data_IF_881649192610
#
_entry.id   IF_881649192610
#
_cell.length_a   1.000
_cell.length_b   1.000
_cell.length_c   1.000
_cell.angle_alpha   90.00
_cell.angle_beta   90.00
_cell.angle_gamma   90.00
#
_symmetry.space_group_name_H-M   'P 1'
#
loop_
_entity.id
_entity.type
_entity.pdbx_description
1 polymer ?
#
# COMPACT_ATOMS: atom_id res chain seq x y z
N UNK A 1 -2.67 -5.47 32.92
CA UNK A 1 -1.69 -5.15 31.81
C UNK A 1 -2.47 -3.86 30.79
N UNK A 2 -1.76 -2.65 30.37
CA UNK A 2 -2.35 -2.23 29.11
C UNK A 2 -1.96 -2.70 27.67
N UNK A 3 -3.49 -2.91 27.07
CA UNK A 3 -3.05 -4.33 25.71
C UNK A 3 -2.68 -3.08 24.79
N UNK A 4 -2.33 -1.85 24.65
CA UNK A 4 -1.84 -1.32 23.28
C UNK A 4 -0.11 -1.39 23.37
N UNK A 5 0.42 -1.91 24.02
CA UNK A 5 1.89 -2.24 24.28
C UNK A 5 2.08 -3.27 23.40
N UNK A 6 1.55 -4.33 24.10
CA UNK A 6 1.26 -5.75 23.48
C UNK A 6 1.00 -5.48 21.88
N UNK A 7 -0.35 -4.96 21.42
CA UNK A 7 -0.87 -5.35 20.13
C UNK A 7 0.02 -4.17 18.94
N UNK A 8 0.91 -3.42 19.70
CA UNK A 8 1.81 -2.49 19.17
C UNK A 8 2.68 -3.40 18.55
N UNK A 9 3.80 -4.46 19.91
CA UNK A 9 4.87 -5.37 19.88
C UNK A 9 4.25 -6.12 18.90
N UNK A 10 3.24 -6.69 18.98
CA UNK A 10 2.59 -7.71 17.83
C UNK A 10 2.03 -7.32 16.77
N UNK A 11 2.40 -5.79 16.04
CA UNK A 11 2.04 -5.40 15.03
C UNK A 11 3.76 -4.85 14.15
N UNK A 12 4.48 -4.80 15.40
CA UNK A 12 6.08 -4.99 14.93
C UNK A 12 6.64 -6.23 14.66
N UNK A 13 6.38 -7.68 15.60
CA UNK A 13 6.50 -8.55 14.60
C UNK A 13 5.84 -9.65 13.33
N UNK A 14 4.75 -8.87 12.87
CA UNK A 14 4.02 -9.18 11.82
C UNK A 14 4.60 -8.14 10.75
N UNK A 15 5.06 -7.20 10.86
CA UNK A 15 5.71 -5.84 10.24
C UNK A 15 7.12 -6.96 9.50
N UNK A 16 7.62 -7.05 10.66
CA UNK A 16 9.32 -7.51 10.16
C UNK A 16 9.05 -8.89 9.62
N UNK A 17 7.96 -9.68 9.61
CA UNK A 17 7.96 -10.98 8.65
C UNK A 17 7.49 -10.54 7.55
N UNK A 18 7.02 -9.16 7.06
CA UNK A 18 5.92 -8.53 5.60
C UNK A 18 7.56 -7.78 5.25
N UNK A 19 8.34 -7.18 6.12
CA UNK A 19 9.92 -6.95 5.02
C UNK A 19 10.62 -7.46 5.27
N UNK A 20 10.86 -8.62 5.43
CA UNK A 20 11.24 -9.82 5.17
C UNK A 20 11.17 -10.59 4.14
N UNK A 21 9.63 -10.73 3.52
CA UNK A 21 8.95 -11.76 3.00
C UNK A 21 9.48 -10.50 1.72
N UNK A 22 8.76 -9.13 1.50
CA UNK A 22 9.08 -8.04 0.53
C UNK A 22 10.32 -8.20 0.12
N UNK A 23 11.28 -8.43 0.99
CA UNK A 23 12.40 -8.39 0.35
C UNK A 23 12.85 -9.37 -0.19
N UNK A 24 12.83 -10.50 0.48
CA UNK A 24 13.13 -12.07 0.14
C UNK A 24 12.58 -12.22 -1.66
N UNK A 25 11.37 -11.98 -2.03
CA UNK A 25 10.55 -11.97 -3.15
C UNK A 25 11.10 -10.73 -4.16
N UNK A 26 11.47 -9.47 -3.75
CA UNK A 26 11.70 -8.58 -4.07
C UNK A 26 10.07 -7.68 -4.88
N UNK A 27 9.13 -8.34 -4.06
CA UNK A 27 7.90 -8.00 -4.32
C UNK A 27 7.59 -6.46 -4.26
N UNK A 28 7.11 -5.96 -5.68
CA UNK A 28 6.73 -4.82 -6.03
C UNK A 28 6.09 -4.69 -7.28
N UNK A 29 4.93 -3.51 -7.06
CA UNK A 29 3.44 -3.46 -7.91
C UNK A 29 4.71 -3.05 -9.60
N UNK A 30 5.52 -2.06 -9.13
CA UNK A 30 5.84 -1.24 -10.22
C UNK A 30 7.44 -1.86 -11.05
N UNK A 31 7.82 -2.83 -10.19
CA UNK A 31 9.04 -3.96 -10.61
C UNK A 31 8.31 -5.20 -11.96
N UNK A 32 7.04 -5.41 -11.17
CA UNK A 32 6.21 -6.07 -11.62
C UNK A 32 5.09 -5.30 -13.27
N UNK A 33 5.23 -4.30 -13.11
CA UNK A 33 4.42 -4.16 -14.46
C UNK A 33 5.66 -3.49 -15.36
N UNK A 34 6.10 -3.28 -14.98
CA UNK A 34 8.18 -2.91 -15.89
C UNK A 34 8.40 -4.35 -16.49
N UNK A 35 8.34 -5.13 -15.79
CA UNK A 35 8.95 -7.12 -16.33
C UNK A 35 8.11 -7.20 -16.90
N UNK A 36 6.73 -6.88 -16.79
CA UNK A 36 5.55 -7.67 -17.91
C UNK A 36 5.19 -6.66 -19.22
N UNK A 37 5.73 -5.37 -19.21
CA UNK A 37 5.40 -4.77 -20.13
C UNK A 37 7.00 -4.90 -21.07
N UNK A 38 8.25 -5.18 -20.15
CA UNK A 38 9.26 -5.12 -21.32
C UNK A 38 9.75 -6.00 -21.39
N UNK A 39 10.49 -6.96 -20.56
CA UNK A 39 10.65 -8.33 -20.17
C UNK A 39 10.05 -9.59 -20.34
N UNK A 40 8.49 -8.97 -20.72
CA UNK A 40 7.75 -10.24 -20.76
C UNK A 40 7.48 -11.59 -19.43
N UNK A 41 8.18 -10.73 -18.73
CA UNK A 41 8.60 -11.03 -17.41
C UNK A 41 7.38 -10.92 -15.95
N UNK A 42 6.06 -11.77 -15.94
CA UNK A 42 5.38 -11.38 -15.01
C UNK A 42 5.01 -12.44 -13.88
N UNK A 43 6.03 -12.55 -13.40
CA UNK A 43 6.51 -13.52 -12.22
C UNK A 43 5.77 -12.54 -10.74
N UNK A 44 6.85 -11.38 -11.31
CA UNK A 44 6.61 -10.53 -9.79
C UNK A 44 5.14 -9.97 -9.88
N UNK A 45 4.22 -9.74 -11.30
CA UNK A 45 2.86 -9.18 -11.39
C UNK A 45 1.94 -10.45 -10.68
N UNK A 46 2.50 -11.21 -11.07
CA UNK A 46 2.04 -12.97 -10.76
C UNK A 46 2.21 -12.68 -8.64
N UNK A 47 3.01 -12.30 -8.15
CA UNK A 47 3.21 -13.01 -6.90
C UNK A 47 2.52 -11.71 -6.16
N UNK A 48 1.72 -10.28 -6.59
CA UNK A 48 1.45 -9.34 -6.61
C UNK A 48 -0.28 -9.38 -6.13
N UNK A 49 -0.47 -10.28 -7.63
CA UNK A 49 -2.01 -10.65 -7.53
C UNK A 49 -2.35 -12.17 -6.56
N UNK A 50 -1.16 -12.70 -6.70
CA UNK A 50 -1.41 -13.89 -5.69
C UNK A 50 -1.63 -13.24 -3.76
N UNK A 51 -0.55 -12.46 -3.76
CA UNK A 51 -0.98 -11.99 -2.04
C UNK A 51 -2.18 -11.02 -2.05
N UNK A 52 -3.11 -10.34 -2.98
CA UNK A 52 -4.45 -9.80 -3.37
C UNK A 52 -4.61 -10.76 -2.72
N UNK A 53 -5.40 -12.15 -3.72
CA UNK A 53 -6.18 -13.84 -3.15
C UNK A 53 -5.77 -14.27 -2.15
N UNK A 54 -4.68 -14.02 -1.77
CA UNK A 54 -4.48 -14.51 -0.36
C UNK A 54 -5.08 -13.91 0.66
N UNK A 55 -4.63 -12.54 0.71
CA UNK A 55 -5.69 -11.44 1.91
C UNK A 55 -7.41 -11.56 1.80
N UNK A 56 -7.65 -11.43 0.35
CA UNK A 56 -9.16 -11.61 0.19
C UNK A 56 -9.68 -12.50 0.81
N UNK A 57 -8.97 -13.81 0.76
CA UNK A 57 -9.51 -15.70 1.39
C UNK A 57 -9.40 -15.31 2.99
N UNK A 58 -8.32 -14.60 3.56
CA UNK A 58 -8.68 -14.60 4.95
C UNK A 58 -9.20 -13.51 5.31
N UNK A 59 -9.02 -12.65 4.77
CA UNK A 59 -9.81 -11.61 5.63
C UNK A 59 -11.17 -11.81 5.60
N UNK A 60 -11.89 -12.57 4.01
CA UNK A 60 -13.21 -12.89 4.17
C UNK A 60 -13.84 -14.14 5.04
N UNK A 61 -12.57 -15.35 5.28
CA UNK A 61 -12.74 -16.15 6.92
C UNK A 61 -12.53 -15.16 7.98
N UNK A 62 -12.11 -14.44 7.79
CA UNK A 62 -12.27 -13.38 9.92
C UNK A 62 -13.29 -12.73 9.81
N UNK A 63 -13.68 -11.82 8.86
CA UNK A 63 -15.27 -11.64 8.96
C UNK A 63 -16.26 -12.47 8.90
N UNK A 64 -16.21 -13.91 8.87
CA UNK A 64 -17.15 -15.14 9.44
C UNK A 64 -16.69 -15.48 10.75
N UNK A 65 -15.19 -15.11 11.26
CA UNK A 65 -15.35 -15.17 12.75
C UNK A 65 -15.71 -13.90 13.76
N UNK A 66 -15.13 -13.01 12.83
CA UNK A 66 -15.12 -11.32 13.63
C UNK A 66 -16.46 -10.02 13.31
N UNK A 67 -17.11 -11.12 12.83
CA UNK A 67 -18.49 -10.40 11.92
C UNK A 67 -17.71 -8.71 11.28
N UNK A 68 -19.01 -8.00 11.73
CA UNK A 68 -19.00 -6.05 11.61
C UNK A 68 -17.84 -5.60 12.28
N UNK A 69 -16.95 -6.62 13.27
CA UNK A 69 -15.52 -6.02 13.74
C UNK A 69 -14.13 -5.99 12.51
N UNK A 70 -14.67 -6.30 11.73
CA UNK A 70 -13.47 -5.77 10.46
C UNK A 70 -14.07 -4.91 9.52
N UNK A 71 -14.17 -3.84 9.81
CA UNK A 71 -14.44 -2.19 9.70
C UNK A 71 -13.29 -1.22 9.53
N UNK A 72 -12.48 -1.63 8.71
CA UNK A 72 -10.87 -0.43 8.39
C UNK A 72 -11.57 1.08 8.53
N UNK A 73 -11.30 1.69 9.68
CA UNK A 73 -11.31 3.33 10.17
C UNK A 73 -10.37 3.76 9.59
N UNK A 74 -8.86 3.04 9.53
CA UNK A 74 -7.83 4.46 9.01
C UNK A 74 -7.07 3.52 7.89
N UNK A 75 -7.28 3.55 6.74
CA UNK A 75 -7.99 4.66 5.77
C UNK A 75 -9.83 3.71 5.98
N UNK A 76 -10.10 4.93 5.76
CA UNK A 76 -11.70 4.91 5.60
C UNK A 76 -12.31 3.95 4.27
N UNK A 77 -11.71 2.85 4.07
CA UNK A 77 -12.07 1.93 2.84
C UNK A 77 -13.51 1.28 2.84
N UNK A 78 -14.49 1.47 3.63
CA UNK A 78 -15.27 0.41 4.05
C UNK A 78 -16.74 2.08 4.25
N UNK A 79 -15.93 2.90 4.25
CA UNK A 79 -17.14 4.21 4.53
C UNK A 79 -18.17 4.32 3.61
N UNK A 80 -19.58 4.70 3.94
CA UNK A 80 -20.67 4.65 2.91
C UNK A 80 -20.47 6.58 2.13
N UNK A 81 -19.52 6.78 2.37
CA UNK A 81 -19.03 8.19 1.49
C UNK A 81 -17.95 7.59 0.47
N UNK A 82 -18.45 7.21 -0.68
CA UNK A 82 -17.69 6.76 -1.53
C UNK A 82 -17.08 8.04 -2.62
N UNK A 83 -15.73 7.80 -2.40
CA UNK A 83 -14.87 9.51 -2.41
C UNK A 83 -14.03 8.79 -3.84
N UNK A 84 -15.11 8.87 -5.00
CA UNK A 84 -14.09 7.79 -6.21
C UNK A 84 -13.51 8.80 -6.71
N UNK A 85 -13.56 10.32 -6.56
CA UNK A 85 -12.78 11.29 -7.12
C UNK A 85 -11.52 11.14 -6.65
N UNK A 86 -11.12 11.06 -5.54
CA UNK A 86 -10.24 11.05 -4.97
C UNK A 86 -9.15 9.44 -4.85
N UNK A 87 -10.17 8.42 -4.64
CA UNK A 87 -9.46 7.33 -5.55
C UNK A 87 -8.85 7.22 -7.12
N UNK A 88 -9.35 7.93 -8.02
CA UNK A 88 -9.14 8.06 -9.54
C UNK A 88 -7.98 8.89 -9.21
N UNK A 89 -8.08 9.93 -9.05
CA UNK A 89 -7.14 11.13 -9.67
C UNK A 89 -5.85 11.05 -8.68
N UNK A 90 -6.14 10.30 -7.36
CA UNK A 90 -4.79 10.36 -6.24
C UNK A 90 -4.47 9.26 -6.88
N UNK A 91 -4.63 8.07 -7.74
CA UNK A 91 -4.46 6.81 -7.84
C UNK A 91 -3.62 7.00 -9.01
N UNK A 92 -4.18 7.40 -9.96
CA UNK A 92 -3.80 8.17 -11.43
C UNK A 92 -2.07 8.78 -10.90
N UNK A 93 -2.04 9.96 -10.27
CA UNK A 93 -0.54 10.51 -10.62
C UNK A 93 0.17 9.88 -9.37
N UNK A 94 -0.48 9.25 -8.96
CA UNK A 94 -0.11 8.18 -7.63
C UNK A 94 1.47 7.29 -8.46
N UNK A 95 0.52 6.41 -9.37
CA UNK A 95 1.10 5.92 -10.47
C UNK A 95 1.87 6.18 -11.11
N UNK A 96 1.83 7.59 -11.52
CA UNK A 96 2.91 8.43 -12.22
C UNK A 96 4.26 8.59 -11.52
N UNK A 97 3.81 9.07 -10.23
CA UNK A 97 4.67 9.36 -8.95
C UNK A 97 5.37 8.29 -8.71
N UNK A 98 4.86 6.64 -8.63
CA UNK A 98 6.05 5.56 -8.54
C UNK A 98 6.75 5.53 -9.25
N UNK A 99 6.58 5.69 -10.91
CA UNK A 99 7.32 5.36 -11.97
C UNK A 99 8.70 6.14 -11.36
N UNK A 100 8.17 7.64 -11.69
CA UNK A 100 9.15 8.28 -11.75
C UNK A 100 10.39 8.12 -10.48
N UNK A 101 9.99 8.07 -9.33
CA UNK A 101 10.51 7.76 -7.71
C UNK A 101 10.82 6.43 -7.66
N UNK A 102 10.82 5.54 -9.32
CA UNK A 102 11.37 4.46 -8.78
C UNK A 102 10.68 2.97 -8.16
N UNK A 103 9.91 3.39 -7.62
CA UNK A 103 8.76 2.06 -6.65
C UNK A 103 8.16 3.22 -5.34
N UNK A 104 6.87 2.66 -4.93
CA UNK A 104 6.42 2.57 -4.31
C UNK A 104 6.60 3.02 -2.54
N UNK A 105 6.36 3.51 -1.37
CA UNK A 105 6.56 3.52 -0.26
C UNK A 105 7.38 2.29 0.23
N UNK A 106 6.84 1.39 0.19
CA UNK A 106 7.17 0.13 0.80
C UNK A 106 8.56 -0.47 -0.24
N UNK A 107 8.29 -0.30 -1.27
CA UNK A 107 9.82 -0.41 -2.39
C UNK A 107 10.61 0.53 -1.73
N UNK A 108 10.85 1.31 -1.64
CA UNK A 108 11.90 2.50 -0.92
C UNK A 108 12.39 2.51 0.15
N UNK A 109 11.16 1.79 1.24
CA UNK A 109 11.67 0.97 2.32
C UNK A 109 12.64 -0.17 2.46
N UNK A 110 11.87 -0.82 1.42
CA UNK A 110 13.19 -2.16 1.17
C UNK A 110 14.44 -1.62 0.32
N UNK A 111 14.62 -0.33 -0.09
CA UNK A 111 16.14 -0.32 -0.51
C UNK A 111 16.55 0.68 0.69
N UNK A 112 16.19 1.48 1.00
CA UNK A 112 16.76 2.30 2.27
C UNK A 112 17.11 1.13 3.18
N UNK A 113 16.72 -0.06 3.50
CA UNK A 113 17.21 -0.83 4.63
C UNK A 113 18.30 -1.82 3.94
N UNK A 114 18.61 -2.28 2.57
CA UNK A 114 19.59 -2.81 1.81
C UNK A 114 20.64 -1.59 1.51
N UNK A 115 20.60 -0.39 2.31
CA UNK A 115 21.71 0.36 2.31
C UNK A 115 21.74 1.49 1.06
N UNK A 116 20.71 1.67 0.57
CA UNK A 116 20.96 2.37 -0.97
C UNK A 116 20.34 3.97 -0.53
N UNK A 117 21.36 4.90 -0.25
CA UNK A 117 21.05 6.48 0.13
C UNK A 117 20.40 7.20 -1.08
N UNK A 118 19.94 6.89 -1.94
CA UNK A 118 19.21 7.51 -2.67
C UNK A 118 17.68 7.76 -2.49
N UNK A 119 17.85 6.31 -2.37
CA UNK A 119 16.40 5.52 -2.06
C UNK A 119 15.69 6.38 -0.56
N UNK A 120 16.46 6.68 0.53
CA UNK A 120 15.85 7.48 1.73
C UNK A 120 16.28 9.03 1.41
N UNK A 121 17.22 9.51 0.73
CA UNK A 121 16.33 10.87 0.26
C UNK A 121 15.20 10.70 -0.93
N UNK A 122 14.90 9.98 -1.58
CA UNK A 122 13.10 9.51 -2.35
C UNK A 122 12.71 9.14 -1.29
N UNK A 123 12.74 8.69 -0.07
CA UNK A 123 12.04 8.23 1.13
C UNK A 123 11.23 9.57 1.90
N UNK A 124 12.38 10.56 1.92
CA UNK A 124 12.32 11.89 2.89
C UNK A 124 11.39 12.59 2.73
N UNK A 125 11.69 12.80 0.75
CA UNK A 125 10.80 14.00 0.10
C UNK A 125 9.15 12.79 -0.40
N UNK A 126 9.27 11.85 -0.18
CA UNK A 126 7.70 10.92 -0.33
C UNK A 126 6.73 11.35 1.17
N UNK A 127 7.59 11.16 2.38
CA UNK A 127 7.46 11.27 3.58
C UNK A 127 6.69 13.08 3.57
N UNK A 128 7.61 13.79 3.66
CA UNK A 128 7.09 15.06 3.50
C UNK A 128 6.72 15.60 3.01
N UNK A 129 5.95 15.35 1.49
CA UNK A 129 4.87 15.43 0.48
C UNK A 129 3.65 14.86 1.24
N UNK A 130 3.81 13.61 2.06
CA UNK A 130 2.83 13.16 2.60
C UNK A 130 2.10 13.92 3.96
N UNK A 131 3.44 14.61 4.46
CA UNK A 131 2.72 15.06 6.10
C UNK A 131 2.55 16.31 5.48
N UNK A 132 2.41 17.13 3.86
CA UNK A 132 1.97 18.58 3.74
C UNK A 132 0.63 17.94 3.61
N UNK A 133 0.46 17.16 2.53
CA UNK A 133 -1.30 16.36 2.46
C UNK A 133 -2.23 16.06 3.66
N UNK A 134 -1.28 15.82 4.76
CA UNK A 134 -2.20 15.58 5.95
C UNK A 134 -2.13 16.29 7.23
N UNK A 135 -1.32 16.95 7.24
CA UNK A 135 -0.84 17.96 8.57
C UNK A 135 -0.77 19.39 8.29
N UNK A 136 -0.90 20.01 6.81
CA UNK A 136 -1.08 20.94 6.68
C UNK A 136 -2.62 21.61 6.09
N UNK A 137 -2.99 23.09 5.41
CA UNK A 137 -3.97 22.90 4.92
C UNK A 137 -4.10 22.84 3.38
N UNK A 138 -2.81 22.47 2.75
CA UNK A 138 -2.84 22.07 1.55
C UNK A 138 -4.21 21.16 0.94
N UNK A 139 -4.30 20.14 1.53
CA UNK A 139 -5.94 19.15 1.13
C UNK A 139 -6.94 20.06 1.00
N UNK A 140 -7.20 21.29 2.32
CA UNK A 140 -8.08 21.83 2.28
C UNK A 140 -8.36 22.72 1.15
N UNK A 141 -7.37 23.38 0.98
CA UNK A 141 -7.35 24.77 -0.06
C UNK A 141 -7.06 24.55 -1.35
N UNK A 142 -6.29 23.27 -2.02
CA UNK A 142 -6.41 22.66 -3.31
C UNK A 142 -6.72 21.64 -3.68
N UNK A 143 -7.18 20.83 -2.82
CA UNK A 143 -7.78 19.89 -3.34
C UNK A 143 -9.66 19.54 -2.98
N UNK A 144 -9.87 19.68 -2.15
CA UNK A 144 -11.15 19.62 -1.38
C UNK A 144 -12.18 20.26 -1.71
N UNK A 145 -12.08 21.42 -2.73
CA UNK A 145 -13.24 22.07 -3.14
C UNK A 145 -13.66 21.80 -4.23
N UNK A 146 -12.46 20.69 -4.99
CA UNK A 146 -12.78 20.54 -6.26
C UNK A 146 -13.33 18.73 -6.35
N UNK A 147 -12.13 18.49 -5.42
CA UNK A 147 -12.70 17.01 -5.27
C UNK A 147 -13.48 16.20 -4.42
N UNK A 148 -14.10 17.21 -3.62
CA UNK A 148 -15.35 17.01 -2.18
C UNK A 148 -16.77 16.84 -3.48
N UNK A 149 -16.88 17.18 -4.44
CA UNK A 149 -18.00 17.19 -5.22
C UNK A 149 -17.56 15.90 -6.28
N UNK A 150 -16.75 15.52 -5.95
CA UNK A 150 -16.46 13.97 -6.76
C UNK A 150 -16.66 12.80 -5.67
N UNK A 151 -17.87 12.66 -4.99
CA UNK A 151 -18.48 11.86 -3.81
C UNK A 151 -19.52 11.55 -4.10
N UNK A 152 -19.81 10.26 -3.55
CA UNK A 152 -21.20 9.46 -3.92
C UNK A 152 -21.52 8.98 -2.26
N UNK A 153 -22.55 9.14 -1.59
CA UNK A 153 -23.05 9.16 -0.29
C UNK A 153 -23.49 7.99 -0.87
N UNK A 154 -23.78 6.57 -0.08
CA UNK A 154 -24.53 5.73 -0.58
C UNK A 154 -25.29 5.53 0.09
N UNK A 155 -25.44 6.12 1.27
CA UNK A 155 -26.48 6.03 2.40
C UNK A 155 -27.89 6.16 2.03
N UNK A 156 -28.08 7.52 0.63
CA UNK A 156 -28.77 7.96 -0.26
C UNK A 156 -29.61 6.88 -0.83
N UNK A 157 -29.04 5.48 -0.70
CA UNK A 157 -29.30 4.70 -1.61
C UNK A 157 -29.58 3.37 -0.75
N UNK A 158 -29.07 3.60 0.57
CA UNK A 158 -29.53 2.50 1.84
C UNK A 158 -28.55 1.88 2.12
N UNK A 159 -27.32 1.70 1.35
CA UNK A 159 -26.10 1.39 1.66
C UNK A 159 -25.28 1.98 2.64
N UNK A 160 -24.87 1.39 3.77
CA UNK A 160 -24.07 1.97 4.82
C UNK A 160 -22.56 1.68 4.52
N UNK A 161 -22.21 0.76 3.64
CA UNK A 161 -21.00 0.81 3.62
C UNK A 161 -20.54 0.51 2.06
N UNK A 162 -19.20 0.85 1.19
CA UNK A 162 -18.74 0.72 0.23
C UNK A 162 -18.04 -0.55 -0.14
N UNK A 163 -18.57 -1.93 0.10
CA UNK A 163 -17.91 -3.12 0.34
C UNK A 163 -18.67 -3.44 -0.76
N UNK A 164 -18.18 -4.49 -1.70
CA UNK A 164 -19.07 -5.64 -2.21
C UNK A 164 -20.14 -6.37 -1.28
N UNK A 165 -19.74 -6.68 -0.83
CA UNK A 165 -20.87 -7.53 0.53
C UNK A 165 -21.92 -7.17 0.64
N UNK A 166 -22.22 -5.59 1.05
CA UNK A 166 -22.62 -4.41 1.11
C UNK A 166 -23.88 -4.42 -0.32
N UNK A 167 -23.18 -4.00 -1.40
CA UNK A 167 -23.60 -3.77 -2.72
C UNK A 167 -24.69 -4.81 -3.22
N UNK A 168 -24.20 -6.02 -2.99
CA UNK A 168 -24.91 -6.99 -3.56
C UNK A 168 -25.63 -7.29 -2.17
N UNK A 169 -26.62 -6.55 -1.15
CA UNK A 169 -27.08 -6.96 -0.50
C UNK A 169 -27.03 -8.13 0.25
N UNK A 170 -25.81 -8.41 0.56
CA UNK A 170 -25.52 -9.90 1.48
C UNK A 170 -25.71 -9.19 2.62
N UNK A 171 -26.66 -9.68 3.07
CA UNK A 171 -26.69 -9.54 4.98
C UNK A 171 -25.88 -10.45 5.72
N UNK A 172 -25.53 -11.32 5.25
CA UNK A 172 -25.21 -12.59 6.22
C UNK A 172 -23.25 -12.81 5.86
N UNK A 173 -22.76 -12.98 7.31
CA UNK A 173 -21.33 -13.30 6.82
C UNK A 173 -20.41 -14.00 5.96
N UNK A 174 -21.79 -15.15 6.26
CA UNK A 174 -21.60 -16.60 5.33
C UNK A 174 -21.94 -15.99 3.64
N UNK A 175 -22.99 -15.57 3.37
CA UNK A 175 -23.11 -14.69 2.07
C UNK A 175 -22.14 -13.98 1.50
N UNK A 176 -21.55 -13.02 2.19
CA UNK A 176 -20.18 -12.40 1.64
C UNK A 176 -19.34 -12.99 1.17
N UNK A 177 -18.74 -14.02 2.26
CA UNK A 177 -17.54 -15.03 1.86
C UNK A 177 -17.74 -15.70 0.55
N UNK A 178 -18.97 -15.95 -0.26
CA UNK A 178 -19.08 -16.41 -1.76
C UNK A 178 -18.44 -15.69 -2.99
N UNK A 179 -18.62 -14.40 -2.62
CA UNK A 179 -17.91 -13.40 -3.73
C UNK A 179 -16.64 -13.00 -3.56
N UNK A 180 -16.27 -13.35 -2.30
CA UNK A 180 -15.01 -12.95 -2.07
C UNK A 180 -13.72 -14.47 -2.00
N UNK A 181 -14.19 -15.23 -1.47
CA UNK A 181 -13.60 -16.45 -2.66
C UNK A 181 -13.15 -16.71 -3.84
N UNK A 182 -14.79 -16.54 -4.49
CA UNK A 182 -14.32 -16.50 -5.96
C UNK A 182 -13.57 -15.53 -6.87
N UNK A 183 -13.47 -14.32 -6.01
CA UNK A 183 -12.55 -13.24 -6.79
C UNK A 183 -11.23 -13.72 -6.34
N UNK A 184 -11.09 -14.08 -4.98
CA UNK A 184 -9.72 -14.73 -4.30
C UNK A 184 -9.49 -15.96 -5.25
N UNK A 185 -9.82 -16.48 -5.69
CA UNK A 185 -10.10 -18.13 -6.84
C UNK A 185 -9.96 -17.70 -8.00
N UNK A 186 -10.56 -16.55 -8.54
CA UNK A 186 -10.20 -15.84 -10.26
C UNK A 186 -9.05 -15.38 -10.22
N UNK A 187 -8.47 -15.07 -9.29
CA UNK A 187 -7.14 -14.17 -9.06
C UNK A 187 -5.96 -15.39 -9.11
N UNK A 188 -6.29 -16.34 -7.70
CA UNK A 188 -4.98 -17.15 -7.56
C UNK A 188 -4.96 -17.88 -9.21
N UNK A 189 -5.62 -18.69 -9.52
CA UNK A 189 -5.83 -18.63 -10.81
C UNK A 189 -5.56 -18.33 -11.99
N UNK A 190 -5.77 -16.77 -11.84
CA UNK A 190 -4.41 -15.64 -13.07
C UNK A 190 -2.90 -15.69 -12.69
N UNK A 191 -2.44 -16.02 -11.44
CA UNK A 191 -1.72 -16.07 -10.74
C UNK A 191 -0.77 -17.21 -10.90
N UNK A 192 -1.60 -18.10 -10.92
CA UNK A 192 -0.87 -19.69 -11.11
C UNK A 192 -0.86 -20.15 -12.82
N UNK A 193 -1.83 -19.77 -13.48
CA UNK A 193 -2.14 -20.18 -14.62
C UNK A 193 -1.69 -19.34 -15.90
N UNK A 194 -1.49 -18.25 -15.93
CA UNK A 194 -1.86 -17.33 -16.73
C UNK A 194 -0.36 -16.75 -16.26
N UNK A 195 0.03 -15.82 -15.21
CA UNK A 195 1.07 -15.22 -14.86
C UNK A 195 2.30 -16.86 -14.49
N UNK A 196 3.45 -16.63 -14.98
CA UNK A 196 4.12 -17.62 -14.63
C UNK A 196 4.58 -17.78 -13.12
N UNK A 197 3.94 -18.01 -12.39
CA UNK A 197 4.12 -17.60 -10.30
C UNK A 197 4.49 -18.97 -10.16
N UNK A 198 4.19 -19.97 -10.87
CA UNK A 198 4.81 -21.51 -10.42
C UNK A 198 6.24 -21.73 -10.74
N UNK A 199 6.46 -20.95 -11.95
CA UNK A 199 8.17 -21.02 -12.30
C UNK A 199 8.93 -20.42 -11.23
N UNK A 200 8.73 -19.77 -10.44
CA UNK A 200 9.25 -19.00 -9.21
C UNK A 200 9.15 -19.91 -8.13
N UNK A 201 10.32 -20.70 -7.29
CA UNK A 201 10.14 -21.49 -6.41
C UNK A 201 10.03 -20.11 -5.07
N UNK A 202 10.98 -19.27 -4.89
CA UNK A 202 10.81 -18.30 -3.84
C UNK A 202 9.25 -17.44 -3.92
N UNK A 203 9.27 -16.81 -5.24
CA UNK A 203 7.89 -15.97 -4.98
C UNK A 203 6.56 -15.90 -4.70
N UNK A 204 5.90 -17.30 -4.60
CA UNK A 204 4.69 -18.31 -4.05
C UNK A 204 4.30 -18.10 -3.11
N UNK A 205 5.25 -18.45 -1.81
CA UNK A 205 5.44 -18.79 -0.85
C UNK A 205 5.27 -16.96 0.03
N UNK A 206 6.41 -16.51 -0.63
CA UNK A 206 6.35 -15.11 0.11
C UNK A 206 5.14 -14.41 0.06
N UNK A 207 4.52 -14.53 -1.77
CA UNK A 207 2.96 -13.40 -1.62
C UNK A 207 2.14 -14.59 -0.76
N UNK A 208 2.07 -15.39 -0.24
CA UNK A 208 1.86 -15.76 0.70
C UNK A 208 1.90 -15.14 1.92
N UNK A 209 2.60 -15.15 2.80
CA UNK A 209 3.24 -14.35 3.66
C UNK A 209 2.35 -12.73 3.84
N UNK A 210 2.72 -12.12 2.47
CA UNK A 210 2.40 -10.96 2.75
C UNK A 210 0.82 -10.84 2.51
N UNK A 211 0.35 -11.56 2.19
CA UNK A 211 -1.64 -11.54 1.95
C UNK A 211 -2.11 -12.12 3.29
N UNK A 212 -1.10 -12.82 3.77
CA UNK A 212 -1.09 -13.47 5.40
C UNK A 212 -0.93 -12.63 6.31
N UNK A 213 -0.09 -11.70 6.32
CA UNK A 213 0.43 -10.36 6.70
C UNK A 213 -1.13 -9.78 6.94
N UNK A 214 -1.35 -9.41 5.81
CA UNK A 214 -2.32 -8.10 5.69
C UNK A 214 -3.45 -8.68 6.20
N UNK A 215 -4.27 -9.75 6.30
CA UNK A 215 -4.84 -10.50 7.41
C UNK A 215 -4.89 -10.41 8.71
N UNK A 216 -3.44 -10.49 9.32
CA UNK A 216 -3.24 -10.49 10.72
C UNK A 216 -2.83 -9.44 10.85
N UNK A 217 -2.72 -8.21 10.28
CA UNK A 217 -3.24 -6.95 10.69
C UNK A 217 -4.44 -6.32 11.04
N UNK A 218 -5.66 -6.79 9.99
CA UNK A 218 -6.93 -6.87 10.46
C UNK A 218 -7.05 -7.96 11.89
N UNK A 219 -6.95 -9.44 11.85
CA UNK A 219 -6.97 -9.73 13.14
C UNK A 219 -6.75 -9.08 14.38
N UNK A 220 -4.90 -8.43 14.54
CA UNK A 220 -4.69 -8.15 15.57
C UNK A 220 -5.60 -6.82 15.98
N UNK A 221 -5.87 -6.17 14.77
CA UNK A 221 -6.86 -4.70 15.27
C UNK A 221 -8.35 -4.94 15.56
N UNK A 222 -8.90 -5.95 14.74
CA UNK A 222 -10.17 -6.42 14.72
C UNK A 222 -10.68 -7.32 16.08
N UNK A 223 -9.58 -7.98 16.43
CA UNK A 223 -10.11 -8.94 17.53
C UNK A 223 -9.70 -8.59 18.74
N UNK A 224 -9.84 -9.58 19.91
CA UNK A 224 -10.29 -9.42 21.27
C UNK A 224 -8.90 -8.22 21.80
N UNK A 225 -7.69 -8.40 20.91
CA UNK A 225 -6.54 -7.53 21.66
C UNK A 225 -6.76 -6.05 20.87
N UNK A 226 -7.08 -6.34 19.79
CA UNK A 226 -7.58 -4.93 19.39
C UNK A 226 -8.41 -4.09 20.16
N UNK A 227 -9.59 -4.61 20.44
CA UNK A 227 -11.00 -4.30 20.78
C UNK A 227 -10.56 -4.17 22.44
N UNK A 228 -9.14 -4.75 23.21
CA UNK A 228 -9.21 -4.18 24.05
C UNK A 228 -8.22 -3.15 23.94
N UNK A 229 -7.52 -2.98 23.28
CA UNK A 229 -6.81 -1.88 23.17
C UNK A 229 -7.37 -0.51 23.13
N UNK A 230 -8.21 -0.38 22.00
CA UNK A 230 -9.33 0.99 21.97
C UNK A 230 -10.20 1.00 23.18
N UNK A 231 -10.46 -0.23 24.05
CA UNK A 231 -11.19 -0.12 25.48
C UNK A 231 -10.46 0.67 26.26
N UNK A 232 -9.26 0.61 26.43
CA UNK A 232 -7.59 0.60 26.92
C UNK A 232 -7.80 2.19 26.65
N UNK A 233 -7.79 2.60 25.46
CA UNK A 233 -7.44 4.06 24.92
C UNK A 233 -8.74 4.85 25.39
N UNK A 234 -9.99 4.30 25.51
CA UNK A 234 -10.77 5.02 25.10
C UNK A 234 -10.86 5.66 26.86
N UNK A 235 -10.31 5.02 27.63
CA UNK A 235 -10.15 5.68 29.50
C UNK A 235 -9.12 6.54 29.54
N UNK A 236 -8.16 6.58 28.48
CA UNK A 236 -7.10 7.14 28.44
C UNK A 236 -7.06 8.95 28.05
N UNK A 237 -6.50 9.93 29.39
CA UNK A 237 -6.57 11.12 29.00
C UNK A 237 -6.42 11.53 27.47
N UNK A 238 -5.04 10.90 26.95
CA UNK A 238 -4.38 11.18 25.94
C UNK A 238 -4.40 10.41 25.23
N UNK A 239 -5.04 9.33 24.28
CA UNK A 239 -5.20 8.34 23.57
C UNK A 239 -4.25 8.10 22.69
N UNK A 240 -3.56 6.98 22.19
CA UNK A 240 -2.24 7.02 20.76
C UNK A 240 -3.53 7.68 19.82
N UNK A 241 -2.63 8.40 18.96
CA UNK A 241 -3.26 8.55 17.27
C UNK A 241 -3.64 7.08 16.34
N UNK A 242 -4.78 7.11 15.73
CA UNK A 242 -4.70 6.64 14.85
C UNK A 242 -5.06 5.15 15.62
N UNK A 243 -5.59 5.07 16.78
CA UNK A 243 -6.35 4.04 16.80
C UNK A 243 -7.54 3.02 16.20
N UNK A 244 -7.95 2.41 16.23
CA UNK A 244 -8.71 1.51 14.75
C UNK A 244 -8.10 0.33 14.50
N UNK A 245 -9.48 -0.11 13.99
CA UNK A 245 -9.42 -0.82 12.58
C UNK A 245 -8.90 -0.77 11.71
N UNK A 246 -7.38 -1.47 11.10
CA UNK A 246 -6.74 -0.88 10.27
C UNK A 246 -5.98 -2.33 9.88
N UNK A 247 -4.92 -2.24 8.45
CA UNK A 247 -3.90 -2.96 8.09
C UNK A 247 -2.95 -2.37 7.44
N UNK A 248 -2.10 -3.33 6.58
CA UNK A 248 -0.93 -2.33 6.17
C UNK A 248 -1.17 -1.49 5.45
N UNK A 249 -0.58 -0.47 5.64
CA UNK A 249 -0.67 0.74 4.22
C UNK A 249 0.38 1.75 5.09
N UNK A 250 1.37 2.30 3.93
CA UNK A 250 2.74 3.47 3.48
C UNK A 250 2.77 4.29 3.17
N UNK A 251 1.28 5.00 2.84
CA UNK A 251 1.08 6.14 2.73
C UNK A 251 0.82 7.45 3.78
N UNK A 252 -0.17 6.91 4.41
CA UNK A 252 -0.33 7.81 5.98
C UNK A 252 0.94 7.88 6.93
N UNK A 253 0.99 6.83 7.44
CA UNK A 253 2.42 6.19 7.93
C UNK A 253 3.99 6.54 8.41
N UNK A 254 4.14 7.05 6.52
CA UNK A 254 5.07 8.00 6.20
C UNK A 254 5.04 9.15 7.38
N UNK A 255 3.88 9.93 6.82
CA UNK A 255 3.38 11.01 7.42
C UNK A 255 3.63 11.19 8.90
N UNK A 256 2.83 10.30 9.38
CA UNK A 256 2.66 10.19 11.07
C UNK A 256 4.04 9.83 11.34
N UNK A 257 5.32 9.13 10.92
CA UNK A 257 6.33 9.30 11.16
C UNK A 257 7.40 10.38 11.49
N UNK A 258 7.18 11.17 10.45
CA UNK A 258 7.50 12.46 10.43
C UNK A 258 7.52 13.41 12.01
N UNK A 259 6.17 13.02 11.74
CA UNK A 259 5.27 13.92 12.80
C UNK A 259 5.81 13.05 14.25
N UNK A 260 5.70 11.75 14.52
CA UNK A 260 6.60 11.09 15.71
C UNK A 260 8.10 11.41 15.69
N UNK A 261 8.84 11.98 14.32
CA UNK A 261 9.97 12.43 14.63
C UNK A 261 10.43 14.25 15.04
N UNK A 262 9.20 14.69 14.79
CA UNK A 262 9.10 15.94 15.59
C UNK A 262 8.42 16.25 16.90
N UNK A 263 7.65 15.29 17.11
CA UNK A 263 6.79 15.08 18.45
C UNK A 263 6.95 13.73 19.29
N UNK A 264 8.24 13.58 19.24
CA UNK A 264 8.25 11.86 19.90
C UNK A 264 7.41 11.89 21.24
N UNK A 265 6.56 11.13 21.13
CA UNK A 265 5.50 10.71 22.46
C UNK A 265 4.53 9.37 22.24
N UNK A 266 4.43 8.87 23.11
CA UNK A 266 3.76 7.81 22.91
C UNK A 266 2.42 7.59 22.35
N UNK A 267 1.45 8.69 22.43
CA UNK A 267 0.30 9.16 21.60
C UNK A 267 0.78 9.11 20.20
N UNK A 268 1.95 9.66 19.42
CA UNK A 268 2.47 10.19 18.01
C UNK A 268 3.06 8.48 17.79
N UNK A 269 3.14 7.41 18.33
CA UNK A 269 3.42 6.20 18.00
C UNK A 269 2.19 4.85 17.95
N UNK A 270 2.10 5.76 16.26
CA UNK A 270 0.96 5.02 15.93
C UNK A 270 0.87 3.42 15.16
N UNK A 271 0.26 2.90 15.14
CA UNK A 271 0.23 1.45 14.25
C UNK A 271 0.82 1.70 12.77
N UNK A 272 1.11 2.50 12.00
CA UNK A 272 1.84 3.05 11.09
C UNK A 272 3.08 3.04 11.28
N UNK A 273 3.69 3.89 12.17
CA UNK A 273 5.05 4.08 12.96
C UNK A 273 5.70 2.53 13.27
N UNK A 274 5.22 1.88 13.73
CA UNK A 274 5.56 0.29 14.34
C UNK A 274 5.62 -0.62 13.31
N UNK A 275 4.88 -0.13 12.11
CA UNK A 275 4.70 -0.82 10.89
C UNK A 275 6.11 -0.80 9.90
N UNK A 276 6.32 1.12 10.03
CA UNK A 276 7.51 1.04 9.11
C UNK A 276 8.89 0.84 10.11
N UNK A 277 8.90 0.63 11.14
CA UNK A 277 9.93 0.07 12.01
C UNK A 277 10.27 -1.20 11.38
N UNK A 278 9.26 -2.12 11.90
CA UNK A 278 9.18 -3.17 11.74
C UNK A 278 9.65 -4.19 10.50
N UNK A 279 9.04 -3.24 9.09
CA UNK A 279 9.42 -3.64 8.10
C UNK A 279 10.77 -3.11 7.82
N UNK A 280 11.61 -2.18 7.94
CA UNK A 280 13.00 -1.95 8.02
C UNK A 280 13.73 -2.87 8.98
N UNK A 281 13.48 -3.26 9.85
CA UNK A 281 13.65 -4.20 10.66
C UNK A 281 13.98 -5.51 10.20
N UNK A 282 12.63 -6.13 9.66
CA UNK A 282 12.42 -7.48 8.70
C UNK A 282 13.16 -7.01 7.39
N UNK A 283 13.33 -6.17 6.53
CA UNK A 283 14.48 -6.08 5.28
C UNK A 283 15.57 -5.98 6.02
N UNK A 284 16.74 -5.38 6.99
CA UNK A 284 18.08 -5.33 7.21
C UNK A 284 17.94 -6.85 7.67
N UNK A 285 17.45 -7.45 7.80
CA UNK A 285 18.01 -8.58 9.02
C UNK A 285 18.20 -9.69 7.80
N UNK A 286 16.71 -9.50 6.84
CA UNK A 286 16.83 -10.33 5.64
C UNK A 286 17.67 -10.51 4.38
N UNK A 287 18.12 -8.88 4.36
CA UNK A 287 19.67 -8.65 3.39
C UNK A 287 20.51 -9.05 3.80
N UNK A 288 20.49 -8.72 5.38
CA UNK A 288 22.17 -9.46 5.82
C UNK A 288 22.34 -11.04 5.73
N UNK A 289 21.19 -11.72 6.30
CA UNK A 289 20.94 -13.15 6.01
C UNK A 289 20.95 -13.73 4.76
N UNK A 290 20.72 -12.89 3.88
CA UNK A 290 21.24 -13.42 1.83
C UNK A 290 22.27 -12.37 1.94
N UNK A 291 23.16 -11.51 2.42
CA UNK A 291 24.11 -11.05 1.71
C UNK A 291 23.97 -10.11 0.41
N UNK A 292 22.78 -9.70 0.66
CA UNK A 292 22.74 -8.93 -0.13
C UNK A 292 22.41 -6.80 0.45
N UNK A 293 22.72 -7.05 1.65
CA UNK A 293 23.24 -5.46 2.11
C UNK A 293 24.52 -5.13 1.37
N UNK A 294 24.64 -3.47 0.81
CA UNK A 294 25.35 -3.02 -0.25
C UNK A 294 24.85 -1.52 0.69
N UNK A 295 26.19 -1.22 0.89
CA UNK A 295 26.27 0.52 1.08
C UNK A 295 26.22 1.29 -0.19
N UNK A 296 25.26 1.44 -0.50
CA UNK A 296 25.35 2.61 -1.87
C UNK A 296 24.95 4.01 -2.11
N UNK A 297 25.78 4.58 -2.21
CA UNK A 297 26.34 6.13 -1.95
C UNK A 297 26.13 6.74 -3.39
N UNK A 298 26.10 6.10 -4.30
CA UNK A 298 26.15 6.45 -5.79
C UNK A 298 24.63 7.34 -6.17
N UNK A 299 25.05 8.99 -6.41
CA UNK A 299 24.23 9.34 -6.69
C UNK A 299 24.46 10.19 -7.72
N UNK A 300 23.64 10.09 -9.04
CA UNK A 300 23.29 10.84 -10.05
C UNK A 300 22.43 11.74 -9.99
N UNK A 301 22.48 12.80 -9.76
CA UNK A 301 21.88 14.24 -9.48
C UNK A 301 20.70 14.78 -10.51
N UNK A 302 20.79 14.09 -11.53
CA UNK A 302 19.94 14.25 -12.63
C UNK A 302 18.77 13.24 -12.35
N UNK A 303 19.11 12.25 -11.94
CA UNK A 303 18.40 10.88 -11.87
C UNK A 303 17.74 11.29 -10.62
N UNK A 304 18.69 11.86 -9.70
CA UNK A 304 17.76 12.05 -7.97
C UNK A 304 16.76 12.83 -8.37
N UNK A 305 16.88 14.29 -8.64
CA UNK A 305 15.95 15.26 -9.31
C UNK A 305 14.74 14.54 -9.94
N UNK A 306 14.82 13.87 -10.68
CA UNK A 306 13.14 13.08 -11.10
C UNK A 306 12.95 12.09 -10.59
N UNK A 307 13.65 11.33 -9.00
CA UNK A 307 12.99 10.29 -8.09
C UNK A 307 12.14 11.72 -7.38
N UNK A 308 12.88 12.82 -7.03
CA UNK A 308 12.64 13.43 -6.22
C UNK A 308 11.52 14.17 -6.31
N UNK A 309 10.89 14.28 -8.01
CA UNK A 309 10.05 14.79 -8.21
C UNK A 309 8.74 13.78 -8.40
N UNK A 310 8.91 12.48 -8.54
CA UNK A 310 8.01 11.28 -8.64
C UNK A 310 7.76 10.97 -7.34
N UNK A 311 8.38 11.15 -6.15
CA UNK A 311 8.37 11.04 -5.11
C UNK A 311 7.86 11.92 -3.87
N UNK A 312 7.44 13.38 -4.32
CA UNK A 312 6.25 14.25 -3.60
C UNK A 312 5.30 13.94 -4.32
N UNK A 313 5.09 13.44 -6.13
CA UNK A 313 3.73 13.37 -6.62
C UNK A 313 3.15 12.26 -5.66
N UNK A 314 4.07 10.85 -5.62
CA UNK A 314 3.60 9.02 -4.87
C UNK A 314 3.44 10.09 -3.45
N UNK A 315 4.38 10.58 -2.91
CA UNK A 315 3.68 10.95 -1.13
C UNK A 315 2.17 11.56 -1.21
N UNK A 316 2.12 12.84 -1.90
CA UNK A 316 0.79 13.89 -1.77
C UNK A 316 -0.16 12.80 -2.42
N UNK A 317 -0.17 12.16 -3.27
CA UNK A 317 -1.15 11.75 -4.61
C UNK A 317 -1.41 10.11 -3.69
N UNK A 318 -0.95 9.83 -2.76
CA UNK A 318 -0.56 8.47 -2.18
C UNK A 318 -2.02 8.38 -1.43
N UNK A 319 -1.84 9.85 0.21
CA UNK A 319 -3.22 10.54 0.31
C UNK A 319 -3.98 10.62 -0.09
N UNK A 320 -3.95 11.50 -0.80
CA UNK A 320 -5.26 11.86 -1.52
C UNK A 320 -6.00 10.30 -2.51
N UNK A 321 -5.19 9.26 -2.66
CA UNK A 321 -5.94 8.03 -3.32
C UNK A 321 -6.45 7.29 -2.07
N UNK A 322 -5.79 8.11 -0.60
CA UNK A 322 -7.11 7.14 0.70
C UNK A 322 -5.83 5.58 1.25
N UNK A 323 -4.32 5.39 0.37
CA UNK A 323 -3.82 4.43 0.02
C UNK A 323 -2.35 4.48 -1.35
N UNK A 324 -1.99 3.67 -0.93
CA UNK A 324 -0.42 3.46 -1.61
C UNK A 324 -0.73 2.15 -2.14
N UNK A 325 0.39 1.52 -3.25
CA UNK A 325 0.02 -0.16 -3.68
C UNK A 325 -0.61 -1.02 -2.86
N UNK A 326 0.19 -1.27 -0.84
CA UNK A 326 -0.24 -1.90 -0.36
C UNK A 326 -1.63 -1.63 -0.30
N UNK A 327 -1.83 -0.21 0.52
CA UNK A 327 -3.05 0.74 1.05
C UNK A 327 -4.57 -0.22 0.83
N UNK A 328 -4.15 0.70 -0.71
CA UNK A 328 -5.24 0.16 -1.77
C UNK A 328 -5.12 -0.96 -2.25
N UNK A 329 -3.91 -1.90 -2.91
CA UNK A 329 -3.98 -3.00 -3.45
C UNK A 329 -4.14 -4.34 -2.62
N UNK A 330 -3.67 -3.95 -1.14
CA UNK A 330 -3.90 -5.30 -0.35
C UNK A 330 -5.08 -5.35 0.35
N UNK A 331 -5.01 -4.09 1.61
CA UNK A 331 -5.33 -4.22 2.76
C UNK A 331 -6.50 -3.63 2.46
N UNK A 332 -6.65 -2.67 1.28
CA UNK A 332 -8.40 -2.13 0.86
C UNK A 332 -9.34 -3.17 -0.20
N UNK A 333 -8.48 -3.97 -0.67
CA UNK A 333 -9.03 -4.73 -1.89
C UNK A 333 -9.60 -5.71 -0.87
N UNK A 334 -8.62 -5.80 0.16
CA UNK A 334 -8.85 -7.65 1.04
C UNK A 334 -10.37 -7.27 2.04
N UNK A 335 -11.01 -6.24 1.71
CA UNK A 335 -12.17 -5.61 2.53
C UNK A 335 -13.16 -5.69 1.14
N UNK A 336 -12.52 -5.97 0.08
CA UNK A 336 -13.82 -5.62 -0.82
C UNK A 336 -14.57 -3.98 -1.15
N UNK A 337 -13.40 -3.49 -0.85
CA UNK A 337 -13.54 -1.85 -0.74
C UNK A 337 -13.95 -1.34 -2.56
N UNK A 338 -15.13 -1.00 -2.97
CA UNK A 338 -14.98 -0.46 -4.43
C UNK A 338 -14.62 1.06 -4.46
N UNK A 339 -14.14 1.52 -3.56
CA UNK A 339 -12.88 2.86 -3.49
C UNK A 339 -11.37 2.33 -3.99
N UNK A 340 -10.90 1.18 -3.19
CA UNK A 340 -9.62 1.01 -3.62
C UNK A 340 -9.68 0.20 -4.42
N UNK A 341 -10.81 -0.87 -4.93
CA UNK A 341 -10.52 -0.99 -6.61
C UNK A 341 -10.47 -0.30 -7.47
N UNK A 342 -11.07 0.78 -7.60
CA UNK A 342 -10.57 2.03 -8.15
C UNK A 342 -9.60 2.76 -7.91
N UNK A 343 -8.85 3.12 -6.52
CA UNK A 343 -7.88 3.21 -6.56
C UNK A 343 -6.62 2.44 -6.95
N UNK A 344 -6.69 1.09 -6.83
CA UNK A 344 -5.54 0.03 -7.39
C UNK A 344 -5.64 0.41 -9.17
N UNK A 345 -6.94 0.50 -9.54
CA UNK A 345 -6.74 0.53 -11.19
C UNK A 345 -6.27 1.72 -11.64
N UNK A 346 -6.47 2.87 -11.11
CA UNK A 346 -6.13 3.84 -11.07
C UNK A 346 -4.59 3.69 -11.46
N UNK A 347 -4.32 3.40 -9.88
CA UNK A 347 -2.93 3.05 -9.79
C UNK A 347 -2.09 2.46 -11.25
N UNK A 348 -2.76 1.32 -11.45
CA UNK A 348 -1.94 0.59 -12.51
C UNK A 348 -1.94 1.06 -13.86
N UNK A 349 -3.26 1.72 -14.35
CA UNK A 349 -3.39 2.87 -15.26
C UNK A 349 -1.87 3.93 -15.86
N UNK A 350 -2.09 4.77 -14.37
CA UNK A 350 -1.16 5.65 -14.29
C UNK A 350 0.03 5.28 -14.30
N UNK A 351 0.26 4.18 -13.74
CA UNK A 351 1.88 3.45 -14.03
C UNK A 351 2.20 2.67 -15.45
N UNK A 352 1.34 2.49 -15.75
CA UNK A 352 1.51 1.95 -17.33
C UNK A 352 1.47 3.12 -18.48
N UNK A 353 0.93 4.05 -18.21
CA UNK A 353 0.82 5.40 -19.14
C UNK A 353 2.44 5.98 -18.70
N UNK A 354 2.60 5.90 -17.88
CA UNK A 354 4.09 6.53 -17.83
C UNK A 354 5.12 5.82 -18.39
N UNK A 355 4.97 4.46 -18.31
CA UNK A 355 6.10 3.16 -18.74
C UNK A 355 6.28 3.53 -20.47
N UNK A 356 4.61 3.73 -20.88
CA UNK A 356 4.37 3.85 -21.84
C UNK A 356 5.18 4.87 -22.95
N UNK A 357 4.91 6.43 -21.95
CA UNK A 357 5.65 7.07 -22.37
C UNK A 357 6.60 7.37 -22.41
N UNK A 358 7.51 6.66 -21.20
CA UNK A 358 9.24 6.40 -21.27
C UNK A 358 9.96 5.42 -22.17
N UNK A 359 9.35 4.65 -22.50
CA UNK A 359 9.20 3.89 -24.17
C UNK A 359 9.18 4.63 -25.38
N UNK A 360 8.53 5.23 -25.11
CA UNK A 360 8.50 6.16 -26.49
C UNK A 360 9.29 7.59 -26.49
N UNK A 361 9.95 7.68 -25.67
CA UNK A 361 10.63 9.04 -25.61
C UNK A 361 12.10 8.34 -25.70
N UNK A 362 12.37 7.47 -24.86
CA UNK A 362 13.53 6.51 -25.14
C UNK A 362 13.87 6.22 -26.62
N UNK A 363 12.87 5.58 -27.27
CA UNK A 363 12.77 4.97 -29.09
C UNK A 363 13.39 6.51 -29.66
N UNK A 364 12.92 7.49 -29.22
CA UNK A 364 12.99 8.99 -30.39
C UNK A 364 14.24 9.18 -29.99
N UNK A 365 14.70 9.39 -29.16
CA UNK A 365 16.15 9.34 -28.67
C UNK A 365 17.12 8.59 -29.45
N UNK A 366 16.74 7.50 -29.52
CA UNK A 366 17.76 6.84 -30.30
C UNK A 366 17.37 6.77 -31.74
N UNK A 367 16.26 6.96 -32.27
CA UNK A 367 16.58 7.67 -33.92
C UNK A 367 16.74 8.65 -34.45
N UNK A 368 17.15 9.29 -33.35
CA UNK A 368 17.14 11.06 -33.44
C UNK A 368 19.15 11.17 -33.44
N UNK A 369 19.53 10.04 -32.68
CA UNK A 369 21.00 9.77 -32.53
C UNK A 369 21.58 9.16 -33.53
N UNK A 370 21.01 8.20 -34.25
CA UNK A 370 21.40 7.60 -35.60
C UNK A 370 21.01 8.70 -36.87
N UNK A 371 20.11 9.33 -36.85
CA UNK A 371 20.04 10.30 -38.14
C UNK A 371 21.35 11.26 -38.11
N UNK A 372 21.81 11.95 -36.82
CA UNK A 372 22.65 12.74 -36.51
C UNK A 372 24.37 11.97 -36.77
N UNK A 373 24.68 10.51 -36.77
CA UNK A 373 26.09 10.11 -36.83
C UNK A 373 26.10 9.53 -38.53
N UNK A 374 24.74 9.82 -39.56
CA UNK A 374 25.13 9.43 -40.73
C UNK A 374 24.53 11.07 -41.70
N UNK A 375 25.01 12.04 -41.15
CA UNK A 375 25.28 13.36 -41.43
C UNK A 375 26.88 13.95 -41.15
#
# INVERSE_FOLDING_TARGET
MNAIPLLLLAVFAVAVVLGAAAQASRFCLHGGLRDALFNRDGRRLAAYVMAIAVAIALVALLQVVLGSAVNPVRPPHTSANLVWGRYLVGGLVFGVGMILARGCPLRNLVRVAQGNMQALVVLVVMAMSAYAMTRTALYATAFAPWLGNWSLDLRKWGFDHQDLGTLLHLSTPLARLIPALVLAAILFVAAWRYLPLRSSKGMAPAAVVIGAAVAAGYALTAGPLGAKAMDDAAFMTMPPDGMGVQSFTFSGPLADAVYFLLHPSMQTLTFGVVAIAGVLVGVFLSALARREFHWDAGVDARMLLRQCIGAALAGGSAVLALGCTVGNGLSGVAVLSVGAMIGLGAIVLGAWATLKVEALLARNAVTAGSAGSAA
#
